data_IF_979486712608
#
_entry.id   IF_979486712608
#
_cell.length_a   1.000
_cell.length_b   1.000
_cell.length_c   1.000
_cell.angle_alpha   90.00
_cell.angle_beta   90.00
_cell.angle_gamma   90.00
#
_symmetry.space_group_name_H-M   'P 1'
#
loop_
_entity.id
_entity.type
_entity.pdbx_description
1 polymer ?
#
# COMPACT_ATOMS: atom_id res chain seq x y z
N UNK A 1 11.81 -36.91 7.11
CA UNK A 1 12.36 -36.13 8.06
C UNK A 1 12.33 -34.99 7.62
N UNK A 2 11.91 -34.27 7.36
CA UNK A 2 11.39 -32.43 7.22
C UNK A 2 11.75 -31.60 8.03
N UNK A 3 12.84 -30.84 8.46
CA UNK A 3 13.60 -29.91 9.47
C UNK A 3 12.74 -29.02 9.45
N UNK A 4 11.82 -28.84 10.25
CA UNK A 4 10.86 -27.66 10.52
C UNK A 4 11.47 -26.74 10.67
N UNK A 5 12.45 -25.59 10.28
CA UNK A 5 13.05 -24.91 10.42
C UNK A 5 12.27 -23.42 10.93
N UNK A 6 11.92 -23.65 12.21
CA UNK A 6 11.55 -22.52 13.38
C UNK A 6 11.59 -21.52 13.00
N UNK A 7 10.85 -20.48 12.97
CA UNK A 7 10.57 -19.34 12.46
C UNK A 7 11.47 -18.46 13.76
N UNK A 8 12.17 -18.31 13.73
CA UNK A 8 13.28 -17.22 14.61
C UNK A 8 12.31 -15.91 14.58
N UNK A 9 12.00 -15.37 15.52
CA UNK A 9 10.87 -14.12 16.04
C UNK A 9 11.96 -13.17 16.20
N UNK A 10 13.36 -13.37 16.70
CA UNK A 10 14.09 -12.09 16.51
C UNK A 10 14.52 -12.04 15.69
N UNK A 11 15.10 -12.63 14.73
CA UNK A 11 15.52 -12.05 13.45
C UNK A 11 14.76 -11.36 12.37
N UNK A 12 15.37 -10.20 11.97
CA UNK A 12 14.56 -9.30 11.06
C UNK A 12 14.57 -10.13 9.81
N UNK A 13 13.15 -10.64 9.42
CA UNK A 13 12.57 -10.43 7.74
C UNK A 13 13.09 -9.16 6.81
N UNK A 14 13.64 -10.15 5.41
CA UNK A 14 13.95 -9.18 4.68
C UNK A 14 12.81 -9.02 3.82
N UNK A 15 12.31 -7.84 3.53
CA UNK A 15 12.34 -7.50 2.14
C UNK A 15 12.86 -6.79 0.86
N UNK A 16 12.24 -6.99 -0.58
CA UNK A 16 13.09 -7.20 -1.36
C UNK A 16 13.63 -5.68 -1.78
N UNK A 17 13.02 -4.69 -1.26
CA UNK A 17 12.99 -3.33 -1.07
C UNK A 17 14.12 -2.89 -0.38
N UNK A 18 14.20 -3.58 0.65
CA UNK A 18 15.08 -3.13 2.00
C UNK A 18 14.25 -2.62 3.20
N UNK A 19 13.35 -2.46 3.50
CA UNK A 19 12.42 -2.16 4.55
C UNK A 19 12.42 -3.16 5.67
N UNK A 20 12.79 -3.30 6.75
CA UNK A 20 12.88 -4.25 7.82
C UNK A 20 11.76 -4.50 8.37
N UNK A 21 10.99 -5.73 7.92
CA UNK A 21 10.05 -6.57 8.83
C UNK A 21 9.99 -7.16 9.95
N UNK A 22 9.76 -6.73 10.94
CA UNK A 22 9.82 -7.79 12.32
C UNK A 22 8.15 -8.95 11.71
N UNK A 23 8.85 -9.99 12.26
CA UNK A 23 8.57 -11.51 12.65
C UNK A 23 6.88 -11.29 12.97
N UNK A 24 6.88 -10.33 13.93
CA UNK A 24 5.24 -10.11 14.75
C UNK A 24 5.12 -9.12 13.97
N UNK A 25 5.09 -8.20 12.91
CA UNK A 25 4.20 -7.52 12.07
C UNK A 25 3.80 -8.42 11.26
N UNK A 26 4.73 -8.84 10.70
CA UNK A 26 4.08 -10.28 9.65
C UNK A 26 3.11 -11.60 10.10
N UNK A 27 2.91 -11.63 11.12
CA UNK A 27 2.35 -12.37 12.14
C UNK A 27 0.29 -11.87 11.70
N UNK A 28 0.52 -10.33 11.71
CA UNK A 28 -1.04 -9.86 12.02
C UNK A 28 -1.49 -9.60 11.04
N UNK A 29 -0.76 -9.25 9.66
CA UNK A 29 -0.68 -9.85 8.59
C UNK A 29 -1.44 -11.00 7.58
N UNK A 30 -0.87 -11.84 8.10
CA UNK A 30 -0.64 -13.50 7.83
C UNK A 30 -1.94 -13.96 7.52
N UNK A 31 -2.41 -14.41 6.57
CA UNK A 31 -3.40 -15.29 6.53
C UNK A 31 -3.27 -16.69 6.96
N UNK A 32 -3.98 -17.50 8.52
CA UNK A 32 -4.17 -18.05 9.15
C UNK A 32 -3.82 -19.35 8.33
N UNK A 33 -4.65 -19.12 7.37
CA UNK A 33 -4.45 -20.62 6.05
C UNK A 33 -3.67 -20.84 5.43
N UNK A 34 -2.43 -20.11 5.22
CA UNK A 34 -1.59 -19.59 4.16
C UNK A 34 -1.18 -21.32 4.09
N UNK A 35 -0.89 -22.13 2.85
CA UNK A 35 -0.22 -23.11 2.77
C UNK A 35 1.47 -22.80 2.96
N UNK A 36 1.95 -21.77 1.92
CA UNK A 36 3.25 -21.27 1.89
C UNK A 36 3.94 -21.35 3.14
N UNK A 37 3.27 -19.97 4.12
CA UNK A 37 3.71 -19.72 6.02
C UNK A 37 3.47 -20.60 7.34
N UNK A 38 1.85 -21.33 6.91
CA UNK A 38 1.37 -22.18 7.63
C UNK A 38 0.59 -20.92 9.32
N UNK A 39 0.19 -19.49 8.33
CA UNK A 39 0.15 -18.47 9.44
C UNK A 39 0.90 -17.75 9.82
N UNK A 40 2.41 -17.76 9.49
CA UNK A 40 2.87 -17.23 10.26
C UNK A 40 3.47 -15.70 9.89
N UNK A 41 3.33 -15.83 8.30
CA UNK A 41 3.47 -14.43 7.31
C UNK A 41 4.93 -14.35 6.96
N UNK A 42 6.05 -15.20 7.39
CA UNK A 42 7.06 -15.57 7.19
C UNK A 42 7.56 -16.64 5.75
N UNK A 43 8.56 -16.69 5.11
CA UNK A 43 8.98 -17.67 4.23
C UNK A 43 10.16 -18.39 4.90
N UNK A 44 11.00 -19.34 4.99
CA UNK A 44 12.34 -19.24 5.16
C UNK A 44 12.59 -20.00 3.79
N UNK A 45 14.14 -18.88 3.16
CA UNK A 45 14.28 -19.11 1.92
C UNK A 45 15.88 -19.42 2.21
N UNK A 46 16.64 -20.31 1.05
CA UNK A 46 18.08 -20.18 1.36
C UNK A 46 18.76 -18.80 1.78
N UNK A 47 18.47 -17.96 1.46
CA UNK A 47 19.05 -16.43 1.55
C UNK A 47 18.25 -16.05 3.14
N UNK A 48 17.39 -16.51 4.46
CA UNK A 48 17.53 -16.46 5.09
C UNK A 48 16.15 -16.52 5.49
N UNK A 49 15.17 -15.24 6.13
CA UNK A 49 13.81 -15.19 6.20
C UNK A 49 13.35 -13.91 5.15
N UNK A 50 12.20 -14.23 4.52
CA UNK A 50 11.52 -13.57 3.57
C UNK A 50 10.05 -13.55 4.09
N UNK A 51 9.38 -11.91 3.93
CA UNK A 51 8.00 -11.86 4.06
C UNK A 51 6.95 -12.54 2.78
N UNK A 52 5.93 -13.53 3.40
CA UNK A 52 5.23 -14.10 2.77
C UNK A 52 4.36 -13.65 1.51
N UNK A 53 4.12 -13.98 0.57
CA UNK A 53 2.78 -13.10 -0.27
C UNK A 53 1.89 -12.72 -0.01
N UNK A 54 1.17 -13.23 1.53
CA UNK A 54 0.04 -13.60 1.93
C UNK A 54 -0.03 -12.42 2.70
N UNK A 55 0.98 -11.89 3.28
CA UNK A 55 1.31 -10.92 4.13
C UNK A 55 1.03 -9.05 3.24
N UNK A 56 1.59 -9.59 1.97
CA UNK A 56 1.60 -8.20 0.88
C UNK A 56 -0.07 -8.05 0.48
N UNK A 57 -0.52 -9.22 0.13
CA UNK A 57 -2.01 -9.52 -0.57
C UNK A 57 -3.08 -8.59 0.70
N UNK A 58 -2.43 -8.93 2.02
CA UNK A 58 -3.49 -8.32 2.87
C UNK A 58 -3.58 -6.95 2.93
N UNK A 59 -2.21 -6.38 2.78
CA UNK A 59 -1.82 -5.07 2.86
C UNK A 59 -2.73 -4.93 2.02
N UNK A 60 -2.26 -4.89 0.27
CA UNK A 60 -3.19 -4.80 -0.53
C UNK A 60 -5.06 -4.75 -0.57
N UNK A 61 -5.84 -5.76 0.02
CA UNK A 61 -7.06 -5.68 0.46
C UNK A 61 -7.45 -4.85 1.45
N UNK A 62 -6.56 -4.20 2.71
CA UNK A 62 -7.05 -3.49 3.61
C UNK A 62 -6.62 -2.24 2.48
N UNK A 63 -5.91 -1.92 1.43
CA UNK A 63 -5.63 -0.14 0.93
C UNK A 63 -7.04 -0.42 -0.18
N UNK A 64 -7.80 -1.38 -0.62
CA UNK A 64 -8.12 -1.31 -1.61
C UNK A 64 -9.64 -0.78 -0.59
N UNK A 65 -9.85 -1.68 -0.06
CA UNK A 65 -11.13 -1.81 0.81
C UNK A 65 -11.55 -0.29 1.41
N UNK A 66 -10.38 0.18 1.78
CA UNK A 66 -10.16 1.46 2.02
C UNK A 66 -10.75 2.75 0.75
N UNK A 67 -9.70 2.23 -0.29
CA UNK A 67 -10.27 3.03 -1.55
C UNK A 67 -11.38 2.89 -1.64
N UNK A 68 -11.93 1.98 -1.94
CA UNK A 68 -13.88 1.67 -1.82
C UNK A 68 -14.55 2.55 -1.48
N UNK A 69 -14.19 2.37 0.17
CA UNK A 69 -14.77 3.56 1.08
C UNK A 69 -14.57 5.02 1.07
N UNK A 70 -13.59 5.14 0.92
CA UNK A 70 -13.54 6.74 0.29
C UNK A 70 -13.96 7.06 -0.91
N UNK A 71 -13.81 6.20 -2.33
CA UNK A 71 -14.82 6.82 -2.87
C UNK A 71 -15.97 6.77 -3.12
N UNK A 72 -16.78 5.39 -2.20
CA UNK A 72 -18.27 5.52 -2.26
C UNK A 72 -18.71 7.03 -1.31
N UNK A 73 -17.76 7.24 -0.59
CA UNK A 73 -17.78 9.02 0.08
C UNK A 73 -17.76 10.18 -0.53
N UNK A 74 -16.58 9.85 -2.00
CA UNK A 74 -16.62 10.97 -2.97
C UNK A 74 -17.98 11.79 -3.45
N UNK A 75 -17.93 12.71 -2.66
CA UNK A 75 -19.59 13.62 -2.80
C UNK A 75 -20.04 13.99 -1.39
N UNK A 76 -19.73 13.63 -0.58
CA UNK A 76 -20.00 13.85 0.63
C UNK A 76 -18.44 14.81 1.42
N UNK A 77 -18.33 15.76 0.62
CA UNK A 77 -17.14 16.71 1.01
C UNK A 77 -16.84 16.86 2.56
N UNK A 78 -16.16 16.06 3.28
CA UNK A 78 -15.37 16.36 4.10
C UNK A 78 -14.07 17.07 4.01
N UNK A 79 -14.19 18.53 3.76
CA UNK A 79 -13.13 19.17 4.19
C UNK A 79 -12.32 19.71 5.38
N UNK A 80 -11.32 19.05 5.48
CA UNK A 80 -10.48 19.32 6.62
C UNK A 80 -9.57 21.25 6.10
N UNK A 81 -10.28 21.95 7.23
CA UNK A 81 -9.69 23.24 7.45
C UNK A 81 -8.53 23.33 8.44
N UNK A 82 -7.16 23.73 7.94
CA UNK A 82 -6.40 23.49 9.40
C UNK A 82 -5.62 24.93 9.02
N UNK A 83 -5.36 25.80 10.38
CA UNK A 83 -4.90 27.22 10.17
C UNK A 83 -3.13 26.64 10.00
N UNK A 84 -2.67 27.32 9.42
CA UNK A 84 -0.94 27.60 9.56
C UNK A 84 -0.75 27.90 10.91
N UNK A 85 0.50 27.05 11.32
CA UNK A 85 0.62 27.23 12.71
C UNK A 85 2.48 28.36 12.48
N UNK A 86 3.01 29.09 12.38
CA UNK A 86 4.34 29.44 12.52
C UNK A 86 5.33 28.62 13.46
N UNK A 87 6.48 28.40 13.49
CA UNK A 87 7.12 27.59 14.45
C UNK A 87 7.13 28.26 15.82
N UNK A 88 6.45 29.32 16.72
CA UNK A 88 6.46 30.14 17.42
C UNK A 88 4.73 29.95 17.81
N UNK A 89 3.92 29.20 17.34
CA UNK A 89 2.60 28.96 17.89
C UNK A 89 1.53 29.65 17.41
N UNK A 90 2.10 31.03 16.87
CA UNK A 90 1.12 31.61 16.56
C UNK A 90 0.22 31.23 14.87
N UNK A 91 -1.45 31.19 14.91
CA UNK A 91 -1.53 31.60 13.45
C UNK A 91 -1.10 32.36 12.40
N UNK A 92 -0.33 31.94 11.42
CA UNK A 92 -0.06 32.01 10.40
C UNK A 92 -1.60 32.82 9.95
N UNK A 93 -1.57 34.15 9.77
CA UNK A 93 -2.88 34.99 9.15
C UNK A 93 -2.49 34.50 7.49
N UNK A 94 -3.78 34.53 7.22
CA UNK A 94 -3.77 33.90 5.47
C UNK A 94 -3.72 32.61 4.87
N UNK A 95 -2.91 31.74 5.76
CA UNK A 95 -2.94 30.34 5.19
C UNK A 95 -3.76 29.49 5.95
N UNK A 96 -4.50 28.96 5.14
CA UNK A 96 -5.68 28.07 5.24
C UNK A 96 -5.19 26.71 4.71
N UNK A 97 -5.02 25.66 5.48
CA UNK A 97 -4.37 24.43 4.48
C UNK A 97 -6.06 23.81 4.54
N UNK A 98 -6.47 23.35 3.21
CA UNK A 98 -7.39 22.63 3.00
C UNK A 98 -7.08 21.41 2.25
N UNK A 99 -7.59 20.57 2.87
CA UNK A 99 -7.33 18.91 2.47
C UNK A 99 -8.65 17.74 2.33
N UNK A 100 -8.18 16.93 1.33
CA UNK A 100 -9.50 16.17 1.16
C UNK A 100 -9.06 14.97 1.28
N UNK A 101 -8.95 14.47 2.30
CA UNK A 101 -8.15 13.40 2.93
C UNK A 101 -8.68 11.96 2.29
N UNK A 102 -9.89 11.91 1.77
CA UNK A 102 -10.91 11.03 0.80
C UNK A 102 -10.62 10.76 -0.28
N UNK A 103 -10.58 12.19 -0.47
CA UNK A 103 -10.05 12.31 -2.60
C UNK A 103 -8.66 12.13 -2.53
N UNK A 104 -7.48 12.59 -1.82
CA UNK A 104 -5.69 12.28 -2.13
C UNK A 104 -5.97 10.93 -1.73
N UNK A 105 -6.24 10.09 -0.89
CA UNK A 105 -5.92 8.92 -0.42
C UNK A 105 -6.35 7.94 -1.89
N UNK A 106 -7.86 7.93 -2.62
CA UNK A 106 -8.01 7.42 -3.82
C UNK A 106 -7.00 7.94 -5.21
N UNK A 107 -6.68 9.55 -5.16
CA UNK A 107 -5.61 9.86 -6.01
C UNK A 107 -4.31 9.04 -6.02
N UNK A 108 -3.63 9.08 -4.78
CA UNK A 108 -2.29 8.26 -4.54
C UNK A 108 -2.51 7.00 -4.60
N UNK A 109 -3.56 6.16 -4.36
CA UNK A 109 -3.60 4.98 -4.81
C UNK A 109 -3.81 4.65 -6.40
N UNK A 110 -4.30 5.62 -6.81
CA UNK A 110 -4.42 5.07 -8.30
C UNK A 110 -3.25 5.99 -9.37
N UNK A 111 -2.35 7.08 -8.66
CA UNK A 111 -1.05 7.35 -9.05
C UNK A 111 -0.26 6.26 -9.09
N UNK A 112 0.09 5.76 -7.52
CA UNK A 112 0.92 4.96 -7.44
C UNK A 112 0.39 3.04 -8.11
N UNK A 113 -0.79 3.09 -8.25
CA UNK A 113 -0.78 2.02 -9.32
C UNK A 113 -0.50 1.94 -10.71
N UNK A 114 -0.56 3.14 -11.33
CA UNK A 114 -0.36 3.06 -12.55
C UNK A 114 0.84 3.44 -12.94
N UNK A 115 2.14 3.69 -11.85
CA UNK A 115 3.16 4.03 -12.18
C UNK A 115 4.07 2.54 -11.92
N UNK A 116 3.51 1.84 -10.93
CA UNK A 116 4.41 0.57 -10.41
C UNK A 116 3.74 -0.94 -11.88
N UNK A 117 2.47 -0.78 -12.07
CA UNK A 117 1.78 -1.60 -13.10
C UNK A 117 2.26 -1.19 -14.30
N UNK A 118 2.43 -2.74 -15.46
CA UNK A 118 2.70 -2.43 -16.65
C UNK A 118 1.25 -2.04 -17.13
N UNK A 119 1.21 -1.73 -18.28
CA UNK A 119 -0.09 -1.43 -19.12
C UNK A 119 -0.92 -2.06 -19.06
N UNK A 120 -1.13 -3.44 -19.29
CA UNK A 120 -1.71 -4.55 -18.94
C UNK A 120 -2.01 -4.79 -17.59
N UNK A 121 -1.34 -4.58 -17.15
CA UNK A 121 -1.70 -5.22 -15.33
C UNK A 121 -2.34 -4.26 -14.64
N UNK A 122 -2.11 -2.91 -15.55
CA UNK A 122 -3.12 -1.77 -14.91
C UNK A 122 -4.54 -1.44 -15.50
N UNK A 123 -4.60 -2.01 -16.51
CA UNK A 123 -5.87 -2.44 -17.39
C UNK A 123 -6.66 -3.93 -16.64
N UNK A 124 -5.96 -4.43 -16.17
CA UNK A 124 -6.19 -5.45 -15.09
C UNK A 124 -7.13 -4.97 -13.84
N UNK A 125 -6.21 -4.15 -13.43
CA UNK A 125 -6.31 -3.93 -11.96
C UNK A 125 -7.75 -2.82 -11.80
N UNK A 126 -7.51 -1.97 -13.15
CA UNK A 126 -8.75 -0.89 -13.10
C UNK A 126 -9.49 -1.90 -13.61
N UNK A 127 -10.04 -2.35 -14.44
CA UNK A 127 -11.57 -3.26 -14.64
C UNK A 127 -11.70 -4.59 -13.78
N UNK A 128 -11.16 -5.25 -12.72
CA UNK A 128 -11.64 -5.94 -11.73
C UNK A 128 -11.13 -5.23 -10.65
N UNK A 129 -10.11 -4.49 -10.13
CA UNK A 129 -10.69 -4.06 -8.64
C UNK A 129 -11.08 -2.72 -8.47
N UNK A 130 -10.74 -2.02 -9.53
CA UNK A 130 -11.37 -0.42 -9.34
C UNK A 130 -12.93 -0.40 -9.68
N UNK A 131 -13.66 -1.09 -11.00
CA UNK A 131 -14.15 -0.94 -11.45
C UNK A 131 -15.60 -2.54 -11.30
N UNK A 132 -14.98 -3.01 -10.58
CA UNK A 132 -15.59 -4.69 -10.05
C UNK A 132 -16.14 -5.29 -11.17
N UNK A 133 -15.04 -5.74 -11.96
CA UNK A 133 -16.21 -6.11 -13.45
C UNK A 133 -15.85 -7.88 -13.32
N UNK A 134 -16.39 -8.49 -13.74
CA UNK A 134 -16.28 -10.17 -13.77
C UNK A 134 -15.16 -10.33 -14.64
N UNK A 135 -14.78 -11.16 -13.96
CA UNK A 135 -13.08 -11.73 -14.85
C UNK A 135 -13.06 -11.83 -16.73
N UNK A 136 -14.40 -12.81 -17.05
CA UNK A 136 -14.53 -12.63 -18.43
C UNK A 136 -14.83 -11.16 -19.40
N UNK A 137 -15.54 -10.35 -18.91
CA UNK A 137 -15.32 -8.58 -18.77
C UNK A 137 -14.03 -8.44 -18.94
N UNK A 138 -13.31 -8.42 -18.02
CA UNK A 138 -11.91 -7.86 -17.85
C UNK A 138 -11.09 -8.49 -19.15
N UNK A 139 -11.34 -9.65 -19.40
CA UNK A 139 -10.80 -10.68 -20.73
C UNK A 139 -10.86 -9.99 -21.76
N UNK A 140 -11.99 -9.74 -22.15
CA UNK A 140 -12.72 -9.58 -23.26
C UNK A 140 -12.18 -7.91 -23.99
N UNK A 141 -11.95 -6.91 -22.17
CA UNK A 141 -11.97 -5.70 -22.15
C UNK A 141 -10.44 -5.51 -22.98
N UNK A 142 -9.54 -6.34 -22.40
CA UNK A 142 -7.90 -6.06 -22.22
C UNK A 142 -7.38 -6.97 -23.71
N UNK A 143 -6.50 -5.73 -24.29
CA UNK A 143 -6.39 -6.34 -25.95
C UNK A 143 -5.44 -7.14 -25.69
N UNK A 144 -5.31 -7.93 -25.17
CA UNK A 144 -4.05 -9.45 -25.50
C UNK A 144 -4.67 -10.57 -25.34
N UNK A 145 -5.97 -11.09 -25.01
CA UNK A 145 -6.31 -12.39 -24.94
C UNK A 145 -5.64 -13.26 -23.91
N UNK A 146 -5.99 -12.42 -22.25
CA UNK A 146 -5.75 -13.60 -21.24
C UNK A 146 -6.92 -14.72 -21.31
N UNK A 147 -6.09 -16.00 -20.94
CA UNK A 147 -6.62 -17.24 -20.49
C UNK A 147 -7.08 -17.53 -19.13
N UNK A 148 -8.05 -17.70 -18.77
CA UNK A 148 -8.75 -17.58 -17.07
C UNK A 148 -7.62 -18.02 -16.22
N UNK A 149 -6.46 -19.06 -16.54
CA UNK A 149 -5.72 -19.10 -15.46
C UNK A 149 -4.53 -17.85 -15.42
N UNK A 150 -4.18 -17.45 -16.56
CA UNK A 150 -3.15 -16.80 -16.50
C UNK A 150 -3.81 -15.03 -16.14
N UNK A 151 -5.57 -14.81 -16.30
CA UNK A 151 -5.77 -13.90 -15.17
C UNK A 151 -5.70 -13.20 -14.19
N UNK A 152 -6.12 -15.00 -12.96
CA UNK A 152 -5.84 -15.17 -11.88
C UNK A 152 -4.09 -15.27 -11.23
N UNK A 153 -3.53 -15.92 -12.13
CA UNK A 153 -2.01 -15.32 -11.69
C UNK A 153 -1.58 -13.78 -12.12
N UNK A 154 -2.10 -13.35 -13.32
CA UNK A 154 -1.53 -12.14 -13.40
C UNK A 154 -2.57 -11.20 -11.62
N UNK A 155 -3.60 -11.13 -11.60
CA UNK A 155 -4.27 -10.84 -10.40
C UNK A 155 -3.73 -10.83 -8.99
N UNK A 156 -2.91 -11.73 -8.87
CA UNK A 156 -2.35 -12.49 -7.39
C UNK A 156 -1.14 -12.06 -7.69
N UNK A 157 -0.25 -11.51 -8.50
CA UNK A 157 0.89 -10.96 -9.11
C UNK A 157 0.49 -9.42 -8.97
N UNK A 158 -0.40 -8.85 -9.33
CA UNK A 158 -0.89 -7.08 -9.02
C UNK A 158 -0.95 -7.03 -7.58
N UNK A 159 -1.93 -8.09 -6.51
CA UNK A 159 -2.45 -8.02 -5.41
C UNK A 159 -1.05 -7.81 -4.16
N UNK A 160 0.07 -8.76 -4.51
CA UNK A 160 1.30 -8.92 -4.36
C UNK A 160 2.08 -7.98 -4.29
N UNK A 161 2.42 -7.37 -5.62
CA UNK A 161 3.26 -6.16 -6.10
C UNK A 161 3.01 -4.88 -5.28
N UNK A 162 1.42 -4.69 -6.20
CA UNK A 162 1.07 -3.29 -5.01
C UNK A 162 1.09 -3.13 -3.62
N UNK A 163 0.33 -4.65 -3.13
CA UNK A 163 0.41 -5.05 -1.29
C UNK A 163 1.94 -4.31 -0.47
N UNK A 164 3.07 -4.54 -1.68
CA UNK A 164 4.12 -4.70 -0.82
C UNK A 164 4.41 -3.04 -1.05
N UNK A 165 4.19 -2.79 -2.46
CA UNK A 165 4.32 -0.97 -3.08
C UNK A 165 3.90 -0.27 -1.85
N UNK A 166 2.45 -0.73 -1.66
CA UNK A 166 1.62 0.26 -0.53
C UNK A 166 2.32 0.52 1.01
N UNK A 167 2.72 -1.21 1.20
CA UNK A 167 3.06 -1.04 2.64
C UNK A 167 5.00 -0.47 2.96
N UNK A 168 5.41 -0.34 1.75
CA UNK A 168 6.73 -0.02 1.92
C UNK A 168 7.60 1.54 1.55
N UNK A 169 6.40 2.33 0.87
CA UNK A 169 6.54 3.84 0.32
C UNK A 169 7.11 4.38 1.31
N UNK A 170 7.99 5.04 1.23
CA UNK A 170 8.55 6.17 2.05
C UNK A 170 8.46 7.55 1.40
N UNK A 171 7.97 8.33 2.63
CA UNK A 171 8.01 8.18 4.05
C UNK A 171 6.42 8.16 4.61
N UNK A 172 5.56 8.03 3.83
CA UNK A 172 4.22 7.37 4.08
C UNK A 172 3.71 6.23 3.21
N UNK A 173 3.72 5.49 3.86
CA UNK A 173 2.21 4.01 3.28
C UNK A 173 1.74 4.43 3.11
N UNK A 174 0.37 3.57 2.36
CA UNK A 174 -0.41 3.78 2.05
C UNK A 174 -1.65 3.19 2.63
N UNK A 175 -0.67 2.51 4.04
CA UNK A 175 -1.63 1.24 5.16
C UNK A 175 -2.90 2.58 5.35
N UNK A 176 -4.11 2.25 5.63
CA UNK A 176 -5.13 2.84 6.13
C UNK A 176 -4.75 3.43 7.72
N UNK A 177 -4.52 2.78 8.53
CA UNK A 177 -4.23 3.29 9.34
C UNK A 177 -2.98 4.05 9.92
N UNK A 178 -2.17 3.97 8.95
CA UNK A 178 -0.72 5.09 9.00
C UNK A 178 -1.26 6.46 8.27
N UNK A 179 -2.06 6.44 7.24
CA UNK A 179 -2.20 7.66 5.97
C UNK A 179 -3.27 8.48 6.63
N UNK A 180 -4.60 7.88 6.93
CA UNK A 180 -5.67 8.60 8.25
C UNK A 180 -5.25 8.94 9.61
N UNK A 181 -3.76 8.86 10.01
CA UNK A 181 -3.63 9.31 11.04
C UNK A 181 -3.44 10.18 11.96
N UNK A 182 -3.91 11.45 12.24
CA UNK A 182 -3.67 12.90 12.41
C UNK A 182 -2.39 12.91 12.13
N UNK A 183 -1.53 13.49 11.41
CA UNK A 183 -0.37 13.99 11.83
C UNK A 183 -0.27 15.31 12.63
N UNK A 184 0.14 14.29 13.37
CA UNK A 184 0.48 15.90 14.29
C UNK A 184 1.33 16.72 13.91
N UNK A 185 0.58 18.11 13.67
CA UNK A 185 1.64 18.89 12.95
C UNK A 185 2.14 19.88 13.26
N UNK A 186 2.68 19.09 14.39
CA UNK A 186 4.00 19.55 15.06
C UNK A 186 5.33 18.78 14.33
N UNK A 187 4.97 18.18 13.42
CA UNK A 187 6.36 17.80 12.52
C UNK A 187 5.89 17.78 10.98
N UNK A 188 4.93 18.66 10.77
CA UNK A 188 5.01 19.13 9.12
C UNK A 188 6.75 20.14 9.16
N UNK A 189 7.12 18.94 7.73
CA UNK A 189 7.18 19.88 6.84
C UNK A 189 8.55 20.44 6.69
N UNK A 190 9.74 20.78 7.46
CA UNK A 190 10.67 21.79 7.62
C UNK A 190 11.22 21.93 6.06
N UNK A 191 10.40 22.80 5.36
CA UNK A 191 10.30 23.34 3.99
C UNK A 191 11.78 23.84 4.04
N UNK A 192 12.23 24.41 4.87
CA UNK A 192 13.43 25.30 4.96
C UNK A 192 14.52 23.88 4.71
N UNK A 193 14.53 22.89 5.08
CA UNK A 193 16.07 21.79 4.46
C UNK A 193 15.72 21.49 3.10
N UNK A 194 14.40 21.25 2.33
CA UNK A 194 14.19 20.64 0.90
C UNK A 194 15.34 21.53 -0.09
N UNK A 195 15.24 23.04 0.04
CA UNK A 195 16.53 23.32 -0.83
C UNK A 195 17.50 23.39 -0.78
N UNK A 196 17.74 23.02 0.69
CA UNK A 196 19.59 22.94 1.00
C UNK A 196 20.07 21.43 0.26
N UNK A 197 19.25 20.45 -0.30
CA UNK A 197 19.74 19.23 -0.56
C UNK A 197 20.21 19.20 -2.19
N UNK A 198 19.48 20.45 -3.05
CA UNK A 198 20.22 20.51 -4.29
C UNK A 198 21.56 21.25 -4.74
N UNK A 199 21.59 21.33 -3.68
CA UNK A 199 23.43 22.15 -4.15
C UNK A 199 24.41 21.25 -3.26
N UNK A 200 25.02 20.33 -3.56
CA UNK A 200 26.08 19.57 -3.55
C UNK A 200 26.11 18.72 -4.74
#
# INVERSE_FOLDING_TARGET
>A
MSAALAVDFNQQVRSVTGKQWSPRDCLVYASSNCSLCGGTGVRNVQAGQTVCACVYRYCFRAVLGKYHQCRAHSGLRTMFIAHGYLPNGRKRHGELNVWTPHEDYVADVEIQARQMLSTLEADVFFAHHVEGREWRDCVNAVRGGLDRGSFFHTVYRIEERLGRHFAELEPYPLLPWRYFVPCDHSRVIDFGNWQARKRN
#
